data_IF_870040634898
#
_entry.id   IF_870040634898
#
_cell.length_a   1.000
_cell.length_b   1.000
_cell.length_c   1.000
_cell.angle_alpha   90.00
_cell.angle_beta   90.00
_cell.angle_gamma   90.00
#
_symmetry.space_group_name_H-M   'P 1'
#
loop_
_entity.id
_entity.type
_entity.pdbx_description
1 polymer ?
#
# COMPACT_ATOMS: atom_id res chain seq x y z
N UNK A 1 -4.58 29.44 -8.22
CA UNK A 1 -5.31 28.62 -8.33
C UNK A 1 -5.62 27.54 -7.41
N UNK A 2 -6.75 27.24 -6.95
CA UNK A 2 -6.51 26.29 -6.18
C UNK A 2 -6.20 24.75 -6.70
N UNK A 3 -5.39 23.79 -6.21
CA UNK A 3 -5.35 22.70 -6.45
C UNK A 3 -6.75 21.83 -6.79
N UNK A 4 -6.95 21.42 -8.08
CA UNK A 4 -7.57 20.14 -7.14
C UNK A 4 -7.35 19.15 -6.71
N UNK A 5 -8.21 18.63 -5.48
CA UNK A 5 -7.07 17.73 -4.25
C UNK A 5 -6.84 16.25 -5.32
N UNK A 6 -7.86 16.12 -6.24
CA UNK A 6 -7.98 15.07 -7.07
C UNK A 6 -6.76 14.14 -8.06
N UNK A 7 -6.36 15.94 -8.22
CA UNK A 7 -5.27 15.76 -8.89
C UNK A 7 -4.23 15.66 -8.70
N UNK A 8 -3.98 15.87 -6.89
CA UNK A 8 -2.64 15.37 -6.01
C UNK A 8 -2.70 14.23 -5.81
N UNK A 9 -3.76 12.92 -6.34
CA UNK A 9 -3.45 11.95 -6.03
C UNK A 9 -2.25 11.20 -6.12
N UNK A 10 -1.73 10.19 -5.13
CA UNK A 10 -0.03 9.69 -5.79
C UNK A 10 0.23 8.15 -4.99
N UNK A 11 -0.11 7.35 -5.97
CA UNK A 11 -0.06 6.18 -5.06
C UNK A 11 1.78 5.84 -4.62
N UNK A 12 1.40 5.95 -3.59
CA UNK A 12 2.88 5.59 -2.61
C UNK A 12 3.43 4.06 -2.33
N UNK A 13 2.44 3.11 -2.15
CA UNK A 13 3.01 1.74 -2.02
C UNK A 13 1.96 0.71 -2.68
N UNK A 14 1.79 -0.36 -3.15
CA UNK A 14 0.77 -1.02 -3.39
C UNK A 14 1.80 -2.56 -2.88
N UNK A 15 0.67 -3.10 -1.98
CA UNK A 15 1.43 -4.31 -1.42
C UNK A 15 0.12 -5.41 -2.36
N UNK A 16 0.70 -6.50 -3.05
CA UNK A 16 -0.25 -7.94 -3.25
C UNK A 16 0.52 -9.10 -2.80
N UNK A 17 -0.08 -9.94 -3.04
CA UNK A 17 0.34 -11.09 -2.72
C UNK A 17 -0.55 -12.53 -3.89
N UNK A 18 0.68 -13.44 -4.00
CA UNK A 18 0.51 -14.51 -4.83
C UNK A 18 0.79 -15.96 -4.77
N UNK A 19 0.02 -17.01 -5.13
CA UNK A 19 0.80 -17.84 -4.99
C UNK A 19 1.51 -18.74 -6.43
N UNK A 20 2.51 -19.15 -5.97
CA UNK A 20 3.44 -19.10 -7.25
C UNK A 20 4.37 -20.11 -7.26
N UNK A 21 3.99 -21.37 -6.28
CA UNK A 21 4.09 -22.85 -6.49
C UNK A 21 3.28 -23.34 -5.29
N UNK A 22 3.40 -24.51 -5.20
CA UNK A 22 2.96 -25.56 -4.10
C UNK A 22 3.44 -25.54 -2.23
N UNK A 23 5.18 -25.43 -2.82
CA UNK A 23 6.04 -25.07 -1.81
C UNK A 23 7.63 -24.63 -2.57
N UNK A 24 8.56 -24.29 -2.08
CA UNK A 24 9.75 -23.72 -2.17
C UNK A 24 10.58 -23.92 -1.06
N UNK A 25 12.07 -24.33 -1.35
CA UNK A 25 13.07 -24.46 -0.93
C UNK A 25 13.38 -22.93 -0.54
N UNK A 26 13.74 -22.70 0.56
CA UNK A 26 14.30 -21.21 0.72
C UNK A 26 15.68 -20.67 1.26
N UNK A 27 16.10 -21.88 1.41
CA UNK A 27 17.43 -22.35 1.33
C UNK A 27 18.40 -22.33 0.24
N UNK A 28 17.92 -23.23 -0.88
CA UNK A 28 18.06 -23.16 -2.52
C UNK A 28 18.18 -22.27 -3.05
N UNK A 29 16.71 -21.36 -2.73
CA UNK A 29 16.49 -20.15 -3.41
C UNK A 29 17.66 -18.98 -2.87
N UNK A 30 18.26 -18.92 -1.53
CA UNK A 30 18.96 -17.75 -1.24
C UNK A 30 20.54 -18.25 -1.48
N UNK A 31 21.17 -19.23 -1.75
CA UNK A 31 22.34 -19.85 -2.21
C UNK A 31 22.36 -19.58 -3.58
N UNK A 32 21.45 -19.59 -4.59
CA UNK A 32 21.22 -20.04 -5.94
C UNK A 32 20.71 -18.37 -6.82
N UNK A 33 20.20 -17.12 -5.90
CA UNK A 33 19.89 -16.29 -6.22
C UNK A 33 20.95 -15.03 -5.20
N UNK A 34 21.40 -14.34 -6.58
CA UNK A 34 22.78 -13.20 -5.96
C UNK A 34 21.61 -12.30 -5.25
N UNK A 35 22.04 -11.93 -4.42
CA UNK A 35 21.19 -11.06 -3.39
C UNK A 35 20.44 -11.29 -3.07
N UNK A 36 19.74 -11.93 -2.50
CA UNK A 36 18.82 -12.76 -1.61
C UNK A 36 19.44 -12.89 -0.40
N UNK A 37 18.27 -12.61 0.54
CA UNK A 37 18.89 -12.59 2.10
C UNK A 37 17.40 -13.35 2.98
N UNK A 38 18.05 -13.96 3.28
CA UNK A 38 17.33 -15.34 4.05
C UNK A 38 18.08 -15.16 5.45
N UNK A 39 17.17 -14.78 6.66
CA UNK A 39 17.37 -15.10 8.04
C UNK A 39 16.64 -15.59 8.57
N UNK A 40 16.05 -16.95 9.03
CA UNK A 40 14.95 -17.45 9.49
C UNK A 40 14.92 -17.39 11.04
N UNK A 41 15.81 -17.03 11.64
CA UNK A 41 15.17 -16.27 12.77
C UNK A 41 14.63 -14.81 13.18
N UNK A 42 14.95 -13.89 11.89
CA UNK A 42 14.25 -12.70 11.95
C UNK A 42 13.25 -12.56 10.61
N UNK A 43 13.13 -13.81 10.14
CA UNK A 43 11.84 -13.10 9.29
C UNK A 43 11.82 -14.84 8.81
N UNK A 44 10.61 -15.36 8.41
CA UNK A 44 10.49 -17.02 7.76
C UNK A 44 10.50 -16.75 6.74
N UNK A 45 10.50 -15.75 5.56
CA UNK A 45 10.99 -16.05 4.33
C UNK A 45 11.73 -15.32 3.85
N UNK A 46 12.59 -15.80 2.48
CA UNK A 46 13.30 -15.54 1.78
C UNK A 46 13.03 -13.67 1.24
N UNK A 47 13.87 -12.86 1.13
CA UNK A 47 13.65 -11.69 0.62
C UNK A 47 14.42 -10.63 -0.27
N UNK A 48 13.76 -11.17 -1.94
CA UNK A 48 14.46 -10.41 -2.95
C UNK A 48 14.29 -8.90 -3.57
N UNK A 49 15.49 -8.35 -3.80
CA UNK A 49 15.22 -6.55 -4.05
C UNK A 49 15.06 -6.68 -5.55
N UNK A 50 14.36 -6.13 -6.27
CA UNK A 50 14.29 -5.77 -7.94
C UNK A 50 14.41 -3.84 -7.58
N UNK A 51 15.25 -3.49 -8.61
CA UNK A 51 15.96 -2.20 -8.49
C UNK A 51 14.78 -1.48 -9.77
N UNK A 52 14.11 -2.54 -11.21
CA UNK A 52 13.41 -1.88 -11.60
C UNK A 52 12.67 -3.18 -12.22
N UNK A 53 11.48 -2.73 -11.93
CA UNK A 53 10.82 -2.37 -10.84
C UNK A 53 11.25 -1.90 -9.53
N UNK A 54 11.47 -1.04 -8.90
CA UNK A 54 11.59 -0.96 -7.61
C UNK A 54 10.73 -1.86 -6.63
N UNK A 55 10.82 -3.38 -6.42
CA UNK A 55 9.81 -3.93 -5.12
C UNK A 55 10.71 -4.97 -4.86
N UNK A 56 10.33 -4.70 -3.59
CA UNK A 56 10.42 -6.02 -2.63
C UNK A 56 9.65 -7.22 -2.89
N UNK A 57 10.09 -8.35 -3.02
CA UNK A 57 9.58 -9.64 -3.29
C UNK A 57 9.57 -10.13 -1.86
N UNK A 58 8.50 -10.80 -0.51
CA UNK A 58 8.58 -11.89 0.55
C UNK A 58 8.46 -13.26 0.00
N UNK A 59 9.36 -13.97 -0.15
CA UNK A 59 9.21 -16.17 -0.58
C UNK A 59 8.71 -16.19 0.47
N UNK A 60 7.64 -17.48 0.85
CA UNK A 60 7.58 -17.89 1.60
C UNK A 60 7.77 -19.75 1.26
N UNK A 61 8.02 -20.43 2.49
CA UNK A 61 8.04 -22.07 2.02
C UNK A 61 7.06 -22.46 1.32
N UNK A 62 5.85 -21.36 2.12
CA UNK A 62 4.30 -22.26 1.29
C UNK A 62 4.36 -22.01 0.15
N UNK A 63 5.40 -21.02 -0.62
CA UNK A 63 4.81 -20.99 -2.32
C UNK A 63 3.82 -19.77 -2.26
N UNK A 64 3.57 -18.78 -1.44
CA UNK A 64 3.05 -17.82 -1.75
C UNK A 64 4.18 -16.57 -1.33
N UNK A 65 4.05 -15.20 -1.85
CA UNK A 65 4.47 -14.47 -2.28
C UNK A 65 3.83 -13.23 -1.97
N UNK A 66 4.59 -12.27 -1.01
CA UNK A 66 4.05 -11.04 -0.99
C UNK A 66 4.86 -10.09 -1.51
N UNK A 67 4.65 -9.50 -2.46
CA UNK A 67 5.29 -7.75 -3.32
C UNK A 67 4.79 -6.32 -2.77
N UNK A 68 6.01 -5.65 -2.25
CA UNK A 68 5.44 -4.46 -1.62
C UNK A 68 6.53 -3.18 -2.54
N UNK A 69 5.88 -2.37 -2.75
CA UNK A 69 7.10 -1.05 -2.80
C UNK A 69 6.62 -0.07 -4.54
N UNK A 70 5.43 -1.34 -4.82
CA UNK A 70 5.49 -1.34 -6.45
C UNK A 70 4.53 0.39 -6.13
N UNK A 71 4.34 1.41 -7.50
CA UNK A 71 4.06 2.62 -7.64
C UNK A 71 2.30 2.48 -8.12
N UNK A 72 2.64 1.70 -9.25
CA UNK A 72 2.06 1.19 -10.47
C UNK A 72 1.25 -0.32 -10.13
N UNK A 73 -0.04 -0.38 -10.84
CA UNK A 73 -0.17 -2.04 -10.95
C UNK A 73 0.38 -2.96 -12.03
N UNK A 74 1.02 -1.80 -13.07
CA UNK A 74 2.10 -2.28 -14.27
C UNK A 74 3.23 -2.28 -13.64
N UNK A 75 4.04 -1.61 -12.88
CA UNK A 75 5.23 -2.00 -12.13
C UNK A 75 4.74 -3.29 -11.33
N UNK A 76 3.99 -3.42 -10.06
CA UNK A 76 3.28 -4.81 -9.61
C UNK A 76 3.33 -6.11 -10.66
N UNK A 77 3.06 -5.94 -11.51
CA UNK A 77 2.93 -6.91 -12.73
C UNK A 77 4.26 -7.39 -12.87
N UNK A 78 4.72 -6.15 -13.54
CA UNK A 78 6.19 -6.66 -14.30
C UNK A 78 7.26 -6.97 -12.82
N UNK A 79 6.79 -6.67 -11.74
CA UNK A 79 7.66 -7.18 -10.89
C UNK A 79 7.33 -8.82 -10.29
N UNK A 80 6.20 -8.86 -10.59
CA UNK A 80 5.76 -10.32 -10.12
C UNK A 80 6.15 -11.21 -11.39
N UNK A 81 6.16 -11.23 -12.78
CA UNK A 81 7.09 -11.95 -13.86
C UNK A 81 8.09 -11.75 -13.63
N UNK A 82 9.32 -10.72 -13.29
CA UNK A 82 10.18 -10.92 -13.35
C UNK A 82 10.78 -11.77 -12.04
N UNK A 83 10.40 -11.83 -11.30
CA UNK A 83 10.43 -13.15 -9.86
C UNK A 83 9.93 -14.58 -10.30
N UNK A 84 8.71 -14.47 -10.95
CA UNK A 84 8.57 -15.86 -11.97
C UNK A 84 9.57 -16.09 -12.92
N UNK A 85 9.70 -15.53 -13.49
CA UNK A 85 10.91 -15.75 -14.56
C UNK A 85 12.50 -16.70 -13.43
N UNK A 86 12.94 -15.45 -12.59
CA UNK A 86 14.18 -16.05 -11.91
C UNK A 86 13.97 -16.97 -11.13
N UNK A 87 12.74 -17.53 -10.95
CA UNK A 87 12.28 -18.40 -10.03
C UNK A 87 12.56 -20.14 -11.34
N UNK A 88 12.09 -19.75 -12.29
CA UNK A 88 12.19 -20.64 -13.07
C UNK A 88 13.23 -20.77 -13.97
N UNK A 89 14.12 -20.23 -13.70
CA UNK A 89 16.02 -20.51 -14.26
C UNK A 89 16.82 -21.26 -13.22
N UNK A 90 15.81 -21.00 -11.86
CA UNK A 90 16.49 -21.99 -10.84
C UNK A 90 15.04 -23.50 -10.78
N UNK A 91 14.73 -24.14 -12.58
CA UNK A 91 14.42 -24.86 -12.71
C UNK A 91 13.02 -25.01 -11.71
N UNK A 92 12.66 -24.26 -11.18
CA UNK A 92 11.19 -24.51 -10.20
C UNK A 92 10.44 -24.74 -10.84
N UNK A 93 9.17 -25.37 -10.64
CA UNK A 93 7.78 -25.71 -11.29
C UNK A 93 6.89 -24.38 -10.98
N UNK A 94 7.02 -23.47 -12.16
CA UNK A 94 6.64 -22.16 -11.68
C UNK A 94 5.45 -21.51 -12.53
N UNK A 95 4.22 -21.57 -12.86
CA UNK A 95 3.40 -20.91 -13.70
C UNK A 95 3.60 -19.90 -14.82
N UNK A 96 3.35 -20.14 -16.08
CA UNK A 96 3.71 -19.09 -16.96
C UNK A 96 2.88 -17.71 -16.43
N UNK A 97 1.70 -17.80 -16.23
CA UNK A 97 1.05 -16.63 -16.03
C UNK A 97 0.61 -16.64 -14.23
N UNK A 98 1.34 -16.00 -13.61
CA UNK A 98 0.81 -15.76 -12.16
C UNK A 98 0.02 -14.80 -11.85
N UNK A 99 -1.14 -15.33 -11.34
CA UNK A 99 -2.22 -14.47 -10.57
C UNK A 99 -1.85 -13.40 -9.74
N UNK A 100 -2.29 -11.91 -9.18
CA UNK A 100 -2.19 -11.62 -7.43
C UNK A 100 -3.33 -11.25 -7.60
N UNK A 101 -3.24 -11.08 -6.19
CA UNK A 101 -4.01 -10.07 -5.26
C UNK A 101 -4.20 -8.80 -4.71
N UNK A 102 -4.28 -7.73 -4.98
CA UNK A 102 -4.29 -6.38 -4.12
C UNK A 102 -4.52 -6.55 -2.72
N UNK A 103 -3.53 -6.27 -1.72
CA UNK A 103 -3.74 -6.09 -0.59
C UNK A 103 -4.21 -5.21 0.35
N UNK A 104 -3.04 -4.53 0.14
CA UNK A 104 -3.48 -2.67 0.28
C UNK A 104 -2.67 -1.66 -0.64
N UNK A 105 -2.98 -0.48 -1.32
CA UNK A 105 -2.65 1.06 -1.78
C UNK A 105 -2.91 1.33 -0.59
N UNK A 106 -1.63 2.14 -0.23
CA UNK A 106 -1.46 3.89 -0.18
C UNK A 106 -1.00 4.95 -1.15
N UNK A 107 -2.02 5.85 -0.64
CA UNK A 107 -2.24 6.94 -1.47
C UNK A 107 -1.42 7.78 -0.92
N UNK A 108 -1.09 8.97 -1.03
CA UNK A 108 -0.95 10.61 -0.47
C UNK A 108 -2.36 11.68 -1.65
N UNK A 109 -2.56 12.65 -1.03
CA UNK A 109 -3.41 13.94 -1.30
C UNK A 109 -2.68 14.61 -0.53
N UNK A 110 -3.48 15.56 -0.95
CA UNK A 110 -3.21 16.92 -0.64
C UNK A 110 -4.22 18.01 -1.02
N UNK A 111 -5.30 18.53 -0.07
CA UNK A 111 -6.08 19.55 0.18
C UNK A 111 -5.84 20.80 -0.59
N UNK A 112 -4.87 21.27 -0.82
CA UNK A 112 -4.04 22.63 -1.08
C UNK A 112 -4.67 23.89 0.14
N UNK A 113 -5.19 23.03 1.36
CA UNK A 113 -5.01 24.24 1.99
C UNK A 113 -5.08 23.93 3.43
N UNK A 114 -4.33 24.58 4.28
CA UNK A 114 -3.98 24.01 5.94
C UNK A 114 -5.69 23.81 6.68
N UNK A 115 -6.08 22.36 7.77
CA UNK A 115 -6.99 22.23 8.14
C UNK A 115 -6.88 22.51 9.82
N UNK A 116 -7.65 22.41 10.43
CA UNK A 116 -7.88 22.71 11.77
C UNK A 116 -8.17 21.14 12.13
N UNK A 117 -7.30 20.50 12.66
CA UNK A 117 -7.75 18.88 13.20
C UNK A 117 -8.36 19.01 14.41
N UNK A 118 -8.49 20.16 15.52
CA UNK A 118 -9.26 20.29 16.60
C UNK A 118 -10.70 20.64 16.58
N UNK A 119 -11.07 21.28 15.14
CA UNK A 119 -12.67 21.56 14.87
C UNK A 119 -13.14 20.16 13.93
N UNK A 120 -12.50 19.46 13.70
CA UNK A 120 -12.70 18.00 12.58
C UNK A 120 -12.75 17.45 13.68
N UNK A 121 -12.22 16.80 15.02
CA UNK A 121 -12.20 15.88 15.84
C UNK A 121 -13.80 16.49 16.80
N UNK A 122 -13.83 17.56 16.69
CA UNK A 122 -15.11 17.89 17.34
C UNK A 122 -16.75 17.97 16.32
N UNK A 123 -16.10 18.17 15.33
CA UNK A 123 -17.60 18.29 13.99
C UNK A 123 -18.07 17.02 13.80
N UNK A 124 -16.78 15.71 13.63
CA UNK A 124 -17.23 14.52 12.99
C UNK A 124 -18.12 13.60 14.17
N UNK A 125 -18.29 12.10 13.51
CA UNK A 125 -18.80 11.23 14.71
C UNK A 125 -17.73 10.59 15.56
N UNK A 126 -17.21 10.17 16.72
CA UNK A 126 -16.29 9.90 17.49
C UNK A 126 -16.16 8.74 16.98
N UNK A 127 -16.83 7.57 17.35
CA UNK A 127 -16.93 6.32 16.56
C UNK A 127 -15.69 5.92 15.39
N UNK A 128 -15.45 6.78 14.50
CA UNK A 128 -14.93 7.02 13.41
C UNK A 128 -13.59 7.64 13.55
N UNK A 129 -13.06 8.40 14.45
CA UNK A 129 -12.25 9.49 14.46
C UNK A 129 -11.46 9.23 15.61
N UNK A 130 -10.29 9.25 15.30
CA UNK A 130 -8.96 9.06 16.32
C UNK A 130 -8.22 10.63 16.30
N UNK A 131 -8.28 11.29 17.53
CA UNK A 131 -7.03 12.38 17.49
C UNK A 131 -6.25 12.34 18.65
N UNK A 132 -5.31 11.79 18.68
CA UNK A 132 -4.23 12.50 20.22
C UNK A 132 -3.03 12.54 19.76
N UNK A 133 -3.09 14.38 19.20
CA UNK A 133 -1.79 14.81 19.12
C UNK A 133 -0.59 14.54 20.01
N UNK A 134 -0.47 14.21 20.67
CA UNK A 134 0.52 13.90 21.88
C UNK A 134 1.16 12.85 21.21
N UNK A 135 0.46 12.00 21.04
CA UNK A 135 1.38 10.46 20.17
C UNK A 135 0.77 10.43 18.93
N UNK A 136 0.28 11.19 17.91
CA UNK A 136 0.76 10.62 16.60
C UNK A 136 0.05 12.39 16.09
N UNK A 137 0.64 13.07 15.25
CA UNK A 137 0.51 14.58 14.80
C UNK A 137 -0.87 14.17 13.85
N UNK A 138 -1.39 13.62 13.24
CA UNK A 138 -2.38 13.18 12.47
C UNK A 138 -3.37 13.01 13.19
N UNK A 139 -4.83 13.29 12.66
CA UNK A 139 -6.75 12.64 12.72
C UNK A 139 -6.48 11.36 11.88
N UNK A 140 -6.79 10.50 12.85
CA UNK A 140 -7.58 8.99 12.57
C UNK A 140 -8.74 9.31 11.52
N UNK A 141 -9.13 8.68 10.34
CA UNK A 141 -10.47 9.03 10.21
C UNK A 141 -10.66 7.54 9.33
N UNK A 142 -11.79 6.41 9.79
CA UNK A 142 -11.79 5.28 8.89
C UNK A 142 -13.27 5.46 8.25
N UNK A 143 -12.98 5.25 7.39
CA UNK A 143 -14.18 5.13 5.96
C UNK A 143 -15.07 4.06 5.74
N UNK A 144 -16.24 3.44 5.31
CA UNK A 144 -16.63 2.18 5.55
C UNK A 144 -16.91 2.33 3.86
N UNK A 145 -17.14 3.00 3.22
CA UNK A 145 -17.46 3.15 1.50
C UNK A 145 -16.86 4.42 1.17
N UNK A 146 -15.53 4.08 0.23
CA UNK A 146 -14.85 2.78 0.30
C UNK A 146 -14.42 2.53 1.85
N UNK A 147 -14.29 1.38 2.36
CA UNK A 147 -13.47 0.55 3.35
C UNK A 147 -11.75 1.37 3.55
N UNK A 148 -11.57 2.30 3.87
CA UNK A 148 -10.29 2.95 3.93
C UNK A 148 -10.29 3.97 5.49
N UNK A 149 -8.61 3.95 5.83
CA UNK A 149 -8.45 4.34 6.67
C UNK A 149 -7.48 5.65 6.34
N UNK A 150 -7.94 7.35 6.30
CA UNK A 150 -7.58 8.47 6.07
C UNK A 150 -6.57 8.91 7.10
N UNK A 151 -5.49 9.14 6.82
CA UNK A 151 -5.12 10.02 7.95
C UNK A 151 -4.71 11.70 7.51
N UNK A 152 -5.41 12.65 8.11
CA UNK A 152 -5.35 13.76 8.06
C UNK A 152 -4.30 14.46 8.81
N UNK A 153 -3.66 15.73 8.22
CA UNK A 153 -2.57 16.26 8.52
C UNK A 153 -3.28 17.92 8.85
N UNK A 154 -3.17 18.67 9.78
CA UNK A 154 -2.93 19.52 9.84
C UNK A 154 -2.55 20.74 8.80
N UNK A 155 -1.48 20.50 7.70
CA UNK A 155 -0.80 21.00 6.51
C UNK A 155 -2.11 20.76 5.29
N UNK A 156 -3.06 19.71 5.44
CA UNK A 156 -4.11 19.63 4.33
C UNK A 156 -3.65 18.60 3.68
N UNK A 157 -2.57 17.62 3.48
CA UNK A 157 -2.23 16.78 3.80
C UNK A 157 -2.61 15.47 3.62
N UNK A 158 -3.15 14.45 3.32
CA UNK A 158 -3.54 13.33 3.29
C UNK A 158 -2.85 12.00 3.13
N UNK A 159 -3.13 10.95 4.16
CA UNK A 159 -2.92 9.30 3.64
C UNK A 159 -3.59 8.50 3.93
N UNK A 160 -3.65 7.87 3.10
CA UNK A 160 -4.97 6.71 2.75
C UNK A 160 -4.63 5.66 2.07
N UNK A 161 -4.89 4.59 3.33
CA UNK A 161 -4.56 3.26 3.39
C UNK A 161 -5.38 2.45 3.61
N UNK A 162 -5.62 1.22 2.97
CA UNK A 162 -6.80 -0.18 2.64
C UNK A 162 -7.48 0.50 1.67
N UNK A 163 -7.20 1.00 0.73
CA UNK A 163 -7.75 0.81 -0.52
C UNK A 163 -7.38 -0.11 -2.08
N UNK A 164 -8.06 -1.39 -2.43
CA UNK A 164 -7.98 -2.15 -2.61
C UNK A 164 -7.68 -2.07 -4.27
N UNK A 165 -8.65 -0.70 -4.77
CA UNK A 165 -8.39 -0.52 -5.86
C UNK A 165 -7.97 1.19 -6.16
N UNK A 166 -6.87 1.37 -7.31
CA UNK A 166 -6.59 2.92 -7.64
C UNK A 166 -8.05 3.91 -7.24
N UNK A 167 -9.10 3.81 -7.48
CA UNK A 167 -10.75 4.47 -7.31
C UNK A 167 -10.63 4.55 -5.65
N UNK A 168 -10.27 3.63 -4.77
CA UNK A 168 -10.69 3.96 -3.41
C UNK A 168 -10.25 5.56 -2.79
N UNK A 169 -8.87 5.66 -3.62
CA UNK A 169 -8.28 7.15 -2.70
C UNK A 169 -9.27 7.94 -3.44
N UNK A 170 -9.42 7.93 -4.56
CA UNK A 170 -10.43 9.15 -5.54
C UNK A 170 -11.87 9.62 -4.60
N UNK A 171 -12.16 8.25 -4.48
CA UNK A 171 -13.79 7.93 -3.32
C UNK A 171 -13.59 8.63 -2.07
N UNK A 172 -12.46 8.08 -1.75
CA UNK A 172 -12.06 8.81 -0.45
C UNK A 172 -11.74 10.14 -0.20
N UNK A 173 -10.96 10.64 -0.88
CA UNK A 173 -10.88 12.46 -0.91
C UNK A 173 -12.24 13.04 -1.59
N UNK A 174 -12.66 12.46 -2.17
CA UNK A 174 -14.33 13.70 -2.41
C UNK A 174 -15.14 13.12 -1.04
N UNK A 175 -14.88 11.96 -0.54
CA UNK A 175 -16.15 11.85 0.72
C UNK A 175 -15.76 12.67 1.91
N UNK A 176 -14.03 13.34 1.95
CA UNK A 176 -13.53 14.41 2.56
C UNK A 176 -13.53 15.15 2.69
N UNK A 177 -13.61 15.86 1.31
CA UNK A 177 -13.73 17.32 0.71
C UNK A 177 -15.32 17.28 1.20
N UNK A 178 -16.47 16.61 0.62
CA UNK A 178 -17.66 16.83 0.95
C UNK A 178 -17.79 16.89 2.53
N UNK A 179 -17.78 16.13 3.66
CA UNK A 179 -17.91 16.39 5.36
C UNK A 179 -16.92 17.38 5.66
N UNK A 180 -15.43 17.87 5.19
CA UNK A 180 -14.91 19.16 5.45
C UNK A 180 -15.88 20.13 4.75
N UNK A 181 -16.95 20.44 4.03
CA UNK A 181 -17.30 21.27 3.46
C UNK A 181 -18.76 21.35 4.11
N UNK A 182 -19.12 20.67 4.64
CA UNK A 182 -20.52 20.65 5.33
C UNK A 182 -20.42 21.07 6.75
N UNK A 183 -19.30 20.46 7.47
CA UNK A 183 -18.47 21.63 8.67
C UNK A 183 -18.23 22.71 8.37
N UNK A 184 -18.40 23.48 7.20
CA UNK A 184 -17.82 24.97 6.70
C UNK A 184 -16.49 25.07 7.16
N UNK A 185 -15.50 23.67 6.66
CA UNK A 185 -14.32 23.88 6.93
C UNK A 185 -13.22 24.10 6.11
N UNK A 186 -13.31 23.75 5.34
CA UNK A 186 -13.04 24.41 3.85
C UNK A 186 -14.27 24.79 2.65
#
# INVERSE_FOLDING_TARGET
MKVNPEDSLKIENIVASAKVAKELDLQMINEKIKDAEYNKKRFPGVVLRMQEPKIAALVFGSGKVVLTGAKSIDSLSKGLDILGDKLRELKLDIPKNLEYKVQNIVTSADLGTPINLNKIAVGFNLERIEYEPEQFPGLVYRLDEPKVVVLLFGSGKLIITGGKQPEDAKKAVQKILSDLSNLGLI
#
